data_IF_947637771681
#
_entry.id   IF_947637771681
#
_cell.length_a   1.000
_cell.length_b   1.000
_cell.length_c   1.000
_cell.angle_alpha   90.00
_cell.angle_beta   90.00
_cell.angle_gamma   90.00
#
_symmetry.space_group_name_H-M   'P 1'
#
loop_
_entity.id
_entity.type
_entity.pdbx_description
1 polymer ?
#
# COMPACT_ATOMS: atom_id res chain seq x y z
N UNK A 1 19.95 26.64 69.01
CA UNK A 1 20.16 26.25 67.57
C UNK A 1 21.27 27.29 66.62
N UNK A 2 22.94 26.69 67.05
CA UNK A 2 23.63 27.64 66.19
C UNK A 2 23.52 28.58 64.83
N UNK A 3 23.67 29.26 64.93
CA UNK A 3 23.73 30.11 63.58
C UNK A 3 24.17 29.31 61.92
N UNK A 4 25.34 28.80 62.12
CA UNK A 4 25.97 28.03 60.94
C UNK A 4 24.69 26.76 61.12
N UNK A 5 23.94 25.81 62.03
CA UNK A 5 23.16 25.05 61.80
C UNK A 5 21.91 25.30 60.96
N UNK A 6 21.72 26.62 61.18
CA UNK A 6 20.31 27.38 60.29
C UNK A 6 21.04 27.88 59.08
N UNK A 7 22.34 28.22 58.61
CA UNK A 7 22.40 28.53 57.63
C UNK A 7 22.98 27.47 56.51
N UNK A 8 23.42 26.40 57.34
CA UNK A 8 23.62 25.15 56.72
C UNK A 8 22.17 24.39 56.00
N UNK A 9 21.25 24.46 57.03
CA UNK A 9 20.02 23.70 56.59
C UNK A 9 19.66 24.95 55.35
N UNK A 10 19.08 26.50 55.84
CA UNK A 10 19.17 27.52 54.13
C UNK A 10 19.92 26.90 53.15
N UNK A 11 20.94 26.74 53.07
CA UNK A 11 21.92 26.18 51.98
C UNK A 11 21.24 25.01 51.32
N UNK A 12 21.31 23.74 51.85
CA UNK A 12 20.53 22.63 51.81
C UNK A 12 19.08 22.77 51.44
N UNK A 13 17.90 23.62 51.44
CA UNK A 13 16.87 24.07 51.02
C UNK A 13 17.09 24.80 50.04
N UNK A 14 18.04 26.05 49.84
CA UNK A 14 18.50 26.52 48.41
C UNK A 14 18.40 25.62 47.46
N UNK A 15 19.74 24.48 47.94
CA UNK A 15 19.70 23.67 46.10
C UNK A 15 18.97 22.53 46.05
N UNK A 16 18.06 21.97 47.33
CA UNK A 16 16.52 21.64 46.82
C UNK A 16 16.11 22.14 46.16
N UNK A 17 15.44 23.43 46.42
CA UNK A 17 15.10 24.59 45.21
C UNK A 17 15.24 24.37 43.94
N UNK A 18 16.60 24.75 43.84
CA UNK A 18 17.37 24.75 42.21
C UNK A 18 16.80 23.27 41.76
N UNK A 19 17.00 22.35 42.43
CA UNK A 19 17.46 21.73 41.65
C UNK A 19 15.30 21.16 41.02
N UNK A 20 14.65 21.47 41.88
CA UNK A 20 13.71 21.22 41.40
C UNK A 20 12.78 22.40 40.22
N UNK A 21 13.52 23.63 40.58
CA UNK A 21 13.23 24.75 39.43
C UNK A 21 13.33 24.05 38.19
N UNK A 22 14.79 23.27 38.22
CA UNK A 22 15.92 22.49 37.09
C UNK A 22 15.19 21.24 36.40
N UNK A 23 14.56 20.59 37.09
CA UNK A 23 13.45 19.70 36.99
C UNK A 23 12.26 19.89 36.19
N UNK A 24 11.24 21.13 36.63
CA UNK A 24 10.56 21.33 35.81
C UNK A 24 10.67 22.19 34.87
N UNK A 25 12.18 23.03 34.53
CA UNK A 25 12.28 23.57 33.25
C UNK A 25 12.42 22.31 32.02
N UNK A 26 13.20 21.32 32.70
CA UNK A 26 13.50 20.41 31.63
C UNK A 26 12.26 19.29 31.37
N UNK A 27 10.92 19.21 32.29
CA UNK A 27 9.70 18.87 32.00
C UNK A 27 8.91 19.69 31.29
N UNK A 28 8.81 21.10 31.59
CA UNK A 28 8.27 21.68 30.43
C UNK A 28 8.84 21.49 28.62
N UNK A 29 10.44 21.86 29.16
CA UNK A 29 11.06 21.73 27.46
C UNK A 29 10.55 20.91 26.63
N UNK A 30 10.30 19.25 27.73
CA UNK A 30 10.47 17.59 26.84
C UNK A 30 9.05 17.92 26.39
N UNK A 31 7.98 18.69 27.08
CA UNK A 31 6.34 18.43 26.53
C UNK A 31 6.30 19.68 25.75
N UNK A 32 6.95 20.79 25.47
CA UNK A 32 6.88 21.64 24.47
C UNK A 32 7.73 21.05 22.84
N UNK A 33 8.66 20.49 23.40
CA UNK A 33 9.06 19.59 21.61
C UNK A 33 8.39 18.56 21.29
N UNK A 34 7.60 17.54 22.13
CA UNK A 34 6.79 16.76 22.15
C UNK A 34 5.48 17.15 21.61
N UNK A 35 4.55 18.09 22.10
CA UNK A 35 3.49 18.89 21.62
C UNK A 35 3.63 19.69 20.25
N UNK A 36 4.78 20.44 19.55
CA UNK A 36 5.53 20.93 19.04
C UNK A 36 5.49 19.99 17.71
N UNK A 37 6.14 18.70 18.08
CA UNK A 37 5.68 17.30 16.77
C UNK A 37 4.60 17.11 16.66
N UNK A 38 3.19 17.27 17.62
CA UNK A 38 2.13 16.82 17.10
C UNK A 38 1.27 17.88 16.79
N UNK A 39 1.21 19.12 16.56
CA UNK A 39 0.89 20.27 16.20
C UNK A 39 1.46 20.32 14.49
N UNK A 40 2.91 19.97 14.24
CA UNK A 40 3.01 19.80 12.93
C UNK A 40 2.61 18.37 12.45
N UNK A 41 2.26 17.63 13.09
CA UNK A 41 1.65 16.36 12.21
C UNK A 41 0.25 17.25 12.08
N UNK A 42 -0.60 17.43 13.19
CA UNK A 42 -2.00 17.68 12.81
C UNK A 42 -2.12 18.79 11.90
N UNK A 43 -0.84 19.83 11.57
CA UNK A 43 -0.81 20.63 10.52
C UNK A 43 -0.94 19.67 9.25
N UNK A 44 0.36 18.90 9.21
CA UNK A 44 0.82 18.38 8.31
C UNK A 44 -0.81 17.30 7.41
N UNK A 45 -1.67 16.81 8.35
CA UNK A 45 -2.89 16.57 8.40
C UNK A 45 -3.61 17.28 7.23
N UNK A 46 -4.27 18.46 7.99
CA UNK A 46 -4.78 19.21 7.30
C UNK A 46 -4.43 19.96 6.27
N UNK A 47 -2.69 19.84 6.01
CA UNK A 47 -2.80 20.42 4.54
C UNK A 47 -2.49 19.10 3.59
N UNK A 48 -3.44 17.97 3.68
CA UNK A 48 -2.97 17.31 3.00
C UNK A 48 -3.63 17.26 1.75
N UNK A 49 -5.16 17.87 1.46
CA UNK A 49 -5.47 18.74 0.38
C UNK A 49 -4.77 19.56 -0.36
N UNK A 50 -4.06 20.32 0.32
CA UNK A 50 -3.54 21.26 -0.66
C UNK A 50 -2.00 20.68 -1.04
N UNK A 51 -1.53 19.33 -0.22
CA UNK A 51 -0.13 19.15 -0.74
C UNK A 51 0.10 17.81 -1.22
N UNK A 52 -1.01 17.09 -0.74
CA UNK A 52 -1.07 15.77 -1.95
C UNK A 52 -1.01 15.55 -2.91
N UNK A 53 -0.14 14.88 -3.82
CA UNK A 53 -0.22 14.70 -5.16
C UNK A 53 -1.63 13.57 -5.72
N UNK A 54 -2.15 13.92 -6.21
CA UNK A 54 -2.88 12.78 -6.91
C UNK A 54 -2.60 12.27 -7.44
N UNK A 55 -1.66 11.25 -7.04
CA UNK A 55 -0.82 10.05 -7.75
C UNK A 55 -1.23 8.53 -8.10
N UNK A 56 -3.64 8.65 -8.03
CA UNK A 56 -3.39 7.67 -8.74
C UNK A 56 -3.67 7.27 -10.28
N UNK A 57 -3.73 6.29 -10.78
CA UNK A 57 -4.21 6.36 -12.70
C UNK A 57 -5.15 5.87 -12.61
N UNK A 58 -6.47 6.75 -13.28
CA UNK A 58 -7.75 7.04 -13.32
C UNK A 58 -8.09 6.16 -14.83
N UNK A 59 -8.26 4.79 -15.32
CA UNK A 59 -8.39 4.14 -16.18
C UNK A 59 -9.48 4.29 -17.20
N UNK A 60 -10.39 5.52 -16.06
CA UNK A 60 -11.75 5.97 -16.85
C UNK A 60 -11.06 6.95 -18.51
N UNK A 61 -10.34 7.22 -18.43
CA UNK A 61 -9.23 7.97 -19.89
C UNK A 61 -8.53 7.48 -20.66
N UNK A 62 -8.43 6.24 -20.62
CA UNK A 62 -7.87 4.83 -21.28
C UNK A 62 -9.07 4.93 -22.49
N UNK A 63 -8.63 5.43 -24.16
CA UNK A 63 -9.22 4.94 -25.09
C UNK A 63 -9.10 3.52 -25.49
N UNK A 64 -9.71 3.04 -26.34
CA UNK A 64 -9.92 1.34 -26.24
C UNK A 64 -8.86 1.73 -27.66
N UNK A 65 -8.46 2.35 -28.83
CA UNK A 65 -7.71 2.47 -29.42
C UNK A 65 -6.23 2.53 -28.86
N UNK A 66 -5.78 2.92 -27.63
CA UNK A 66 -4.41 2.98 -27.55
C UNK A 66 -3.85 1.86 -26.81
N UNK A 67 -5.18 0.96 -26.66
CA UNK A 67 -4.67 -0.59 -26.20
C UNK A 67 -4.02 -1.02 -27.13
N UNK A 68 -2.99 -1.89 -26.98
CA UNK A 68 -1.81 -2.51 -27.97
C UNK A 68 -1.62 -4.15 -27.67
N UNK A 69 -1.78 -4.38 -28.77
CA UNK A 69 -1.37 -6.24 -28.56
C UNK A 69 0.18 -6.22 -29.21
N UNK A 70 0.67 -6.84 -27.35
CA UNK A 70 2.59 -6.92 -27.84
C UNK A 70 2.52 -7.95 -28.56
N UNK A 71 1.85 -9.28 -27.78
CA UNK A 71 1.99 -10.56 -27.80
C UNK A 71 0.75 -11.55 -28.58
N UNK A 72 1.07 -12.81 -29.23
CA UNK A 72 -0.10 -13.53 -29.45
C UNK A 72 0.24 -15.06 -29.90
N UNK A 73 0.08 -15.69 -29.05
CA UNK A 73 0.80 -16.40 -29.25
C UNK A 73 0.45 -17.62 -28.20
N UNK A 74 1.18 -18.60 -28.04
CA UNK A 74 1.18 -19.89 -26.92
C UNK A 74 2.16 -19.78 -25.38
N UNK A 75 1.24 -20.17 -24.84
CA UNK A 75 1.77 -20.64 -23.08
C UNK A 75 2.11 -21.97 -23.33
N UNK A 76 3.08 -22.26 -23.21
CA UNK A 76 3.51 -23.95 -22.93
C UNK A 76 3.10 -24.60 -21.75
N UNK A 77 2.96 -25.60 -21.33
CA UNK A 77 2.77 -26.60 -20.14
C UNK A 77 2.84 -27.66 -20.32
N UNK A 78 4.00 -28.40 -19.73
CA UNK A 78 4.87 -29.95 -19.87
C UNK A 78 4.26 -30.73 -19.06
N UNK A 79 4.13 -32.04 -19.09
CA UNK A 79 3.61 -33.10 -18.55
C UNK A 79 4.31 -34.00 -18.55
N UNK A 80 4.40 -35.02 -17.70
CA UNK A 80 5.02 -36.26 -17.82
C UNK A 80 4.16 -37.06 -18.74
N UNK A 81 4.80 -37.55 -19.45
CA UNK A 81 3.83 -38.81 -20.65
C UNK A 81 2.91 -40.00 -19.55
N UNK A 82 3.58 -40.33 -18.27
CA UNK A 82 3.07 -41.02 -17.51
C UNK A 82 1.77 -40.17 -16.37
N UNK A 83 1.04 -39.03 -16.66
CA UNK A 83 0.02 -38.65 -16.43
C UNK A 83 -1.05 -38.84 -17.02
N UNK A 84 -0.85 -39.62 -18.24
CA UNK A 84 -2.08 -40.05 -19.20
C UNK A 84 -1.96 -41.12 -19.05
N UNK A 85 -3.86 -40.88 -18.97
CA UNK A 85 -4.25 -41.97 -18.45
C UNK A 85 -5.44 -42.60 -19.60
N UNK A 86 -5.25 -43.95 -19.70
CA UNK A 86 -6.21 -44.59 -20.37
C UNK A 86 -8.10 -44.83 -20.46
N UNK A 87 -8.58 -44.58 -21.05
CA UNK A 87 -10.05 -45.00 -20.81
C UNK A 87 -10.55 -45.67 -21.96
N UNK A 88 -11.76 -46.09 -21.78
CA UNK A 88 -12.47 -47.07 -22.02
C UNK A 88 -14.15 -46.48 -22.02
N UNK A 89 -14.32 -45.88 -23.86
CA UNK A 89 -16.06 -45.27 -23.43
C UNK A 89 -16.94 -46.08 -24.50
N UNK A 90 -17.95 -46.30 -25.05
CA UNK A 90 -18.76 -47.09 -25.96
C UNK A 90 -17.90 -47.81 -26.72
N UNK A 91 -16.93 -48.69 -26.11
CA UNK A 91 -16.28 -49.46 -27.32
C UNK A 91 -14.47 -48.67 -27.15
N UNK A 92 -14.30 -47.65 -27.92
CA UNK A 92 -13.72 -46.68 -27.96
C UNK A 92 -12.50 -46.34 -27.34
N UNK A 93 -11.48 -46.41 -27.23
CA UNK A 93 -10.22 -46.08 -26.54
C UNK A 93 -9.74 -44.65 -26.34
N UNK A 94 -9.60 -44.08 -25.53
CA UNK A 94 -8.94 -42.46 -25.30
C UNK A 94 -8.42 -42.14 -24.42
N UNK A 95 -7.25 -40.96 -24.68
CA UNK A 95 -6.67 -40.99 -23.52
C UNK A 95 -6.47 -39.62 -22.94
N UNK A 96 -6.32 -39.22 -21.72
CA UNK A 96 -6.47 -38.06 -21.07
C UNK A 96 -5.20 -37.89 -20.22
N UNK A 97 -4.90 -36.67 -19.97
CA UNK A 97 -4.47 -35.83 -18.65
C UNK A 97 -5.40 -35.21 -18.07
N UNK A 98 -5.16 -34.60 -16.54
CA UNK A 98 -6.24 -33.91 -15.71
C UNK A 98 -5.48 -32.38 -15.79
N UNK A 99 -5.91 -31.38 -15.67
CA UNK A 99 -5.27 -30.10 -15.84
C UNK A 99 -6.21 -28.80 -15.56
N UNK A 100 -5.96 -28.61 -14.09
CA UNK A 100 -6.79 -27.92 -13.26
C UNK A 100 -7.85 -28.58 -12.82
N UNK A 101 -8.25 -29.68 -12.75
CA UNK A 101 -9.12 -30.67 -12.46
C UNK A 101 -10.39 -30.72 -13.16
N UNK A 102 -9.89 -30.24 -14.84
CA UNK A 102 -10.27 -31.03 -16.06
C UNK A 102 -9.62 -31.91 -16.76
N UNK A 103 -10.58 -33.08 -17.64
CA UNK A 103 -9.63 -33.52 -18.73
C UNK A 103 -9.69 -33.07 -19.90
N UNK A 104 -8.21 -33.26 -20.23
CA UNK A 104 -7.73 -32.95 -21.83
C UNK A 104 -7.74 -34.22 -22.09
N UNK A 105 -8.64 -34.43 -22.88
CA UNK A 105 -8.44 -35.72 -24.10
C UNK A 105 -7.63 -35.67 -25.06
N UNK A 106 -6.83 -36.92 -25.62
CA UNK A 106 -5.74 -36.81 -26.76
C UNK A 106 -6.83 -38.21 -27.69
N UNK A 107 -6.78 -37.92 -28.71
CA UNK A 107 -7.34 -38.68 -30.00
C UNK A 107 -5.91 -39.62 -29.91
N UNK A 108 -6.49 -41.01 -30.21
CA UNK A 108 -5.41 -42.49 -30.52
C UNK A 108 -3.90 -41.54 -30.99
N UNK A 109 -4.07 -41.20 -32.27
CA UNK A 109 -3.32 -40.49 -33.12
C UNK A 109 -2.64 -39.35 -32.46
N UNK A 110 -2.97 -38.77 -31.96
CA UNK A 110 -2.43 -37.88 -30.67
C UNK A 110 -1.51 -38.03 -30.00
N UNK A 111 -2.18 -39.05 -29.12
CA UNK A 111 -1.05 -39.86 -28.00
C UNK A 111 -0.16 -40.58 -28.84
N UNK A 112 -0.51 -41.39 -29.66
CA UNK A 112 0.87 -42.11 -30.59
C UNK A 112 1.72 -41.25 -30.70
N UNK A 113 1.64 -40.07 -31.44
CA UNK A 113 2.40 -39.29 -32.29
C UNK A 113 3.10 -37.79 -31.09
N UNK A 114 2.60 -37.87 -30.25
CA UNK A 114 3.46 -36.66 -29.43
C UNK A 114 3.53 -37.40 -27.81
N UNK A 115 2.90 -38.62 -27.15
CA UNK A 115 3.00 -39.10 -25.90
C UNK A 115 3.64 -40.41 -25.82
N UNK A 116 3.29 -41.01 -27.04
CA UNK A 116 3.87 -42.61 -26.13
C UNK A 116 5.26 -43.28 -26.52
N UNK A 117 6.17 -42.21 -26.59
CA UNK A 117 7.66 -42.62 -26.81
C UNK A 117 8.16 -41.46 -26.20
N UNK A 118 7.61 -40.48 -25.54
CA UNK A 118 8.43 -39.60 -24.31
C UNK A 118 8.43 -39.63 -23.26
N UNK A 119 9.10 -38.95 -22.68
CA UNK A 119 9.16 -39.22 -21.21
C UNK A 119 8.31 -37.52 -20.60
N UNK A 120 8.33 -36.77 -20.77
CA UNK A 120 7.65 -35.11 -21.18
C UNK A 120 6.53 -34.98 -22.62
N UNK A 121 5.84 -34.60 -22.68
CA UNK A 121 4.80 -33.75 -23.53
C UNK A 121 4.52 -32.11 -23.07
N UNK A 122 5.07 -31.30 -24.03
CA UNK A 122 4.63 -30.22 -24.28
C UNK A 122 3.45 -30.36 -24.92
N UNK A 123 2.34 -29.58 -23.93
CA UNK A 123 0.93 -28.84 -24.96
C UNK A 123 1.33 -27.32 -24.63
N UNK A 124 0.06 -26.50 -24.92
CA UNK A 124 -0.16 -25.30 -25.40
C UNK A 124 -1.24 -25.00 -25.07
N UNK A 125 -1.63 -23.88 -24.78
CA UNK A 125 -2.77 -22.74 -23.99
C UNK A 125 -2.60 -21.63 -24.86
N UNK A 126 -3.24 -21.02 -25.65
CA UNK A 126 -3.61 -19.75 -26.40
C UNK A 126 -3.20 -18.66 -25.63
N UNK A 127 -2.12 -17.56 -25.55
CA UNK A 127 -1.76 -16.70 -24.85
C UNK A 127 -1.79 -15.14 -25.72
N UNK A 128 -2.38 -14.20 -24.82
CA UNK A 128 -1.74 -13.24 -25.76
C UNK A 128 -1.67 -11.74 -24.79
N UNK A 129 -0.76 -10.97 -24.81
CA UNK A 129 -0.51 -9.72 -23.51
C UNK A 129 -1.17 -8.31 -24.37
N UNK A 130 -2.04 -7.66 -23.34
CA UNK A 130 -2.23 -6.35 -23.81
C UNK A 130 -1.04 -5.39 -23.12
N UNK A 131 -0.95 -3.96 -23.81
CA UNK A 131 -0.35 -3.01 -23.06
C UNK A 131 -0.96 -2.08 -23.17
N UNK A 132 -0.93 -0.60 -22.49
CA UNK A 132 -1.34 0.47 -22.95
C UNK A 132 -0.14 1.05 -21.57
N UNK A 133 0.18 2.53 -21.93
CA UNK A 133 0.74 3.36 -21.65
C UNK A 133 0.50 5.27 -21.96
N UNK A 134 0.52 5.71 -21.17
CA UNK A 134 0.23 6.92 -20.80
C UNK A 134 1.16 7.88 -20.05
N UNK A 135 1.43 9.37 -20.01
CA UNK A 135 2.13 10.17 -18.81
C UNK A 135 1.56 9.36 -17.39
N UNK A 136 0.77 9.35 -17.47
CA UNK A 136 0.03 8.90 -16.12
C UNK A 136 0.09 7.87 -15.62
N UNK A 137 0.07 6.73 -16.19
CA UNK A 137 -0.09 4.99 -16.52
C UNK A 137 -0.02 4.32 -17.18
N UNK A 138 0.28 3.32 -16.33
CA UNK A 138 0.04 2.08 -17.87
C UNK A 138 -0.52 0.69 -17.23
N UNK A 139 -0.70 -0.18 -18.42
CA UNK A 139 -1.57 -1.29 -18.05
C UNK A 139 -1.28 -2.56 -18.88
N UNK A 140 -0.52 -3.56 -18.03
CA UNK A 140 -0.90 -4.65 -18.51
C UNK A 140 -1.47 -6.00 -18.19
N UNK A 141 -1.90 -6.46 -19.63
CA UNK A 141 -2.91 -7.81 -19.41
C UNK A 141 -2.37 -8.90 -20.18
N UNK A 142 -2.69 -10.28 -19.58
CA UNK A 142 -2.41 -11.31 -19.98
C UNK A 142 -3.62 -11.86 -20.08
N UNK A 143 -3.77 -12.73 -21.61
CA UNK A 143 -5.13 -13.49 -21.68
C UNK A 143 -5.08 -14.86 -21.76
N UNK A 144 -5.21 -15.83 -20.89
CA UNK A 144 -4.58 -16.92 -21.67
C UNK A 144 -6.57 -17.88 -21.67
N UNK A 145 -6.37 -18.57 -23.44
CA UNK A 145 -7.26 -20.03 -23.42
C UNK A 145 -7.47 -20.82 -22.24
N UNK A 146 -8.61 -21.51 -21.78
CA UNK A 146 -8.76 -22.22 -20.87
C UNK A 146 -8.42 -23.72 -21.79
N UNK A 147 -8.62 -23.73 -23.16
CA UNK A 147 -8.47 -24.84 -24.30
C UNK A 147 -7.24 -25.10 -24.53
N UNK A 148 -6.44 -26.57 -24.15
CA UNK A 148 -5.10 -26.90 -24.18
C UNK A 148 -4.86 -27.87 -25.22
N UNK A 149 -3.92 -27.73 -26.45
CA UNK A 149 -3.45 -28.53 -27.70
C UNK A 149 -2.54 -28.74 -27.72
N UNK A 150 -1.78 -29.54 -28.23
CA UNK A 150 -1.00 -30.42 -28.45
C UNK A 150 0.44 -29.81 -29.37
N UNK A 151 0.06 -28.36 -29.86
CA UNK A 151 0.84 -27.87 -31.15
C UNK A 151 0.22 -26.19 -30.69
N UNK A 152 1.25 -25.40 -31.30
CA UNK A 152 1.47 -24.31 -30.58
C UNK A 152 -0.25 -23.66 -31.33
N UNK A 153 -0.66 -22.95 -30.65
CA UNK A 153 -1.93 -22.07 -30.97
C UNK A 153 -1.73 -20.72 -30.73
N UNK A 154 -2.61 -19.96 -31.62
CA UNK A 154 -2.81 -18.03 -31.29
C UNK A 154 -4.16 -17.63 -31.46
N UNK A 155 -4.70 -16.58 -30.78
CA UNK A 155 -5.77 -15.90 -30.93
C UNK A 155 -6.44 -15.95 -32.24
N UNK A 156 -7.43 -15.65 -33.05
CA UNK A 156 -7.86 -14.80 -34.46
C UNK A 156 -7.93 -13.37 -33.93
N UNK A 157 -8.15 -12.70 -35.06
CA UNK A 157 -8.08 -11.39 -34.82
C UNK A 157 -9.28 -11.05 -34.65
N UNK A 158 -10.33 -11.53 -34.27
CA UNK A 158 -11.69 -11.61 -33.85
C UNK A 158 -11.85 -11.99 -32.23
N UNK A 159 -10.57 -12.68 -31.83
CA UNK A 159 -10.79 -12.98 -30.17
C UNK A 159 -10.27 -12.06 -30.00
N UNK A 160 -9.03 -11.60 -30.39
CA UNK A 160 -8.53 -10.55 -29.93
C UNK A 160 -8.82 -8.95 -30.04
N UNK A 161 -9.85 -8.98 -31.08
CA UNK A 161 -10.91 -7.67 -30.56
C UNK A 161 -11.39 -7.68 -29.85
N UNK A 162 -12.32 -8.55 -29.02
CA UNK A 162 -13.40 -8.75 -28.07
C UNK A 162 -12.38 -8.69 -26.84
N UNK A 163 -11.28 -9.73 -26.72
CA UNK A 163 -11.02 -9.70 -25.54
C UNK A 163 -10.50 -7.97 -25.37
N UNK A 164 -9.69 -7.16 -26.39
CA UNK A 164 -9.25 -5.94 -26.35
C UNK A 164 -10.61 -5.40 -25.85
N UNK A 165 -12.12 -5.17 -26.70
CA UNK A 165 -13.24 -4.37 -25.66
C UNK A 165 -13.26 -4.44 -23.98
N UNK A 166 -13.59 -6.36 -24.09
CA UNK A 166 -13.72 -6.47 -22.54
C UNK A 166 -12.48 -5.78 -21.16
N UNK A 167 -11.45 -5.72 -21.66
CA UNK A 167 -10.26 -5.61 -21.51
C UNK A 167 -10.48 -3.75 -20.75
N UNK A 168 -10.98 -3.18 -22.25
CA UNK A 168 -11.03 -1.53 -21.64
C UNK A 168 -12.61 -1.88 -20.74
N UNK A 169 -13.74 -1.97 -20.93
CA UNK A 169 -14.66 -2.13 -20.55
C UNK A 169 -14.40 -2.43 -18.56
N UNK A 170 -14.15 -3.25 -18.49
CA UNK A 170 -13.59 -3.94 -17.14
C UNK A 170 -12.86 -2.57 -16.63
N UNK A 171 -11.59 -2.20 -16.94
CA UNK A 171 -10.55 -0.98 -16.69
C UNK A 171 -11.55 0.44 -16.68
N UNK A 172 -12.79 0.79 -17.33
CA UNK A 172 -12.76 2.17 -17.12
C UNK A 172 -13.10 2.55 -15.59
N UNK A 173 -13.85 2.01 -14.65
CA UNK A 173 -13.87 2.24 -13.72
C UNK A 173 -13.08 1.68 -12.60
N UNK A 174 -11.60 1.43 -12.84
CA UNK A 174 -10.43 1.55 -12.28
C UNK A 174 -10.06 2.17 -11.61
N UNK A 175 -9.40 2.42 -10.68
CA UNK A 175 -8.11 3.67 -10.08
C UNK A 175 -7.02 2.60 -10.05
N UNK A 176 -6.16 2.76 -10.72
CA UNK A 176 -4.76 2.07 -10.32
C UNK A 176 -3.89 2.67 -9.48
N UNK A 177 -2.90 1.99 -8.35
CA UNK A 177 -1.56 2.50 -7.85
C UNK A 177 -0.82 1.36 -8.06
N UNK A 178 0.66 1.41 -7.29
CA UNK A 178 1.53 1.10 -7.36
C UNK A 178 1.43 -0.31 -6.33
N UNK A 179 1.89 -1.42 -6.24
CA UNK A 179 2.21 -2.28 -5.69
C UNK A 179 2.40 -2.19 -4.27
N UNK A 180 1.72 -2.20 -3.28
CA UNK A 180 1.83 -2.03 -1.79
C UNK A 180 1.90 -3.60 -1.49
N UNK A 181 3.00 -3.39 -0.33
CA UNK A 181 3.90 -4.65 0.18
C UNK A 181 3.45 -5.66 0.30
N UNK A 182 4.13 -7.18 0.52
CA UNK A 182 3.55 -7.99 0.22
C UNK A 182 3.32 -8.79 1.70
N UNK A 183 1.91 -8.42 1.83
CA UNK A 183 1.10 -9.04 2.63
C UNK A 183 0.62 -9.75 1.99
N UNK A 184 1.23 -11.33 1.98
CA UNK A 184 0.52 -12.54 0.93
C UNK A 184 -0.21 -13.34 1.47
N UNK A 185 -1.89 -12.02 2.00
CA UNK A 185 -3.16 -12.36 2.59
C UNK A 185 -4.02 -11.81 1.75
N UNK A 186 -4.73 -12.26 1.09
CA UNK A 186 -6.44 -12.09 0.38
C UNK A 186 -6.12 -10.31 -0.17
N UNK A 187 -7.13 -10.01 -1.30
CA UNK A 187 -7.40 -9.55 -2.04
C UNK A 187 -7.72 -8.43 -0.86
N UNK A 188 -6.99 -7.87 -0.63
CA UNK A 188 -6.90 -6.20 0.48
C UNK A 188 -7.53 -5.40 -0.70
N UNK A 189 -8.98 -5.00 -0.32
CA UNK A 189 -9.94 -3.94 -0.77
C UNK A 189 -8.96 -2.56 -0.52
N UNK A 190 -7.92 -2.15 -1.41
CA UNK A 190 -7.28 -0.85 -0.82
C UNK A 190 -8.29 0.39 -1.15
N UNK A 191 -8.45 1.39 -0.07
CA UNK A 191 -9.07 2.66 -0.39
C UNK A 191 -7.96 4.00 -0.21
N UNK A 192 -7.92 4.47 -1.20
CA UNK A 192 -7.15 5.46 -1.57
C UNK A 192 -7.62 6.34 -0.20
N UNK A 193 -6.65 8.03 0.25
CA UNK A 193 -7.23 8.80 1.43
C UNK A 193 -8.73 9.35 1.13
N UNK A 194 -9.06 9.79 0.10
CA UNK A 194 -10.66 10.29 -0.52
C UNK A 194 -11.72 9.31 0.02
N UNK A 195 -11.38 7.37 0.35
CA UNK A 195 -11.97 6.46 0.65
C UNK A 195 -12.53 5.75 -0.99
N UNK A 196 -11.95 5.92 -2.20
CA UNK A 196 -11.71 5.52 -3.12
C UNK A 196 -11.71 4.36 -3.37
N UNK A 197 -12.18 3.05 -3.84
CA UNK A 197 -11.50 1.50 -3.95
C UNK A 197 -10.68 1.94 -5.14
N UNK A 198 -9.56 1.20 -4.72
CA UNK A 198 -8.11 1.35 -5.32
C UNK A 198 -7.84 0.19 -5.93
N UNK A 199 -6.51 -0.55 -6.67
CA UNK A 199 -6.48 -1.34 -7.22
C UNK A 199 -4.93 -1.61 -7.63
N UNK A 200 -4.18 -2.64 -7.64
CA UNK A 200 -2.71 -3.11 -8.66
C UNK A 200 -3.29 -3.94 -9.72
N UNK A 201 -3.73 -5.36 -9.46
CA UNK A 201 -4.33 -5.71 -10.16
C UNK A 201 -5.89 -6.14 -9.73
N UNK A 202 -6.39 -7.10 -11.00
CA UNK A 202 -7.69 -7.77 -11.09
C UNK A 202 -7.98 -8.53 -12.00
N UNK A 203 -8.69 -9.80 -11.85
CA UNK A 203 -8.81 -10.96 -12.90
C UNK A 203 -10.40 -10.80 -13.60
N UNK A 204 -10.38 -10.77 -14.99
CA UNK A 204 -11.28 -11.23 -15.80
C UNK A 204 -11.75 -12.31 -16.50
N UNK A 205 -12.83 -12.68 -16.54
CA UNK A 205 -13.31 -14.21 -17.23
C UNK A 205 -14.14 -13.66 -18.54
N UNK A 206 -13.63 -14.14 -19.40
CA UNK A 206 -14.29 -14.22 -20.91
C UNK A 206 -14.99 -15.31 -21.28
N UNK A 207 -16.33 -15.22 -21.42
CA UNK A 207 -17.23 -16.37 -21.55
C UNK A 207 -17.02 -16.79 -23.19
N UNK A 208 -17.06 -15.47 -23.74
CA UNK A 208 -17.45 -15.22 -25.12
C UNK A 208 -15.85 -16.25 -25.85
N UNK A 209 -15.14 -15.42 -25.44
CA UNK A 209 -13.84 -16.25 -25.85
C UNK A 209 -12.81 -17.59 -24.67
N UNK A 210 -13.94 -18.08 -24.17
CA UNK A 210 -13.35 -18.86 -23.04
C UNK A 210 -12.00 -18.88 -22.68
N UNK A 211 -11.89 -17.31 -22.39
CA UNK A 211 -10.15 -17.25 -21.36
C UNK A 211 -10.35 -16.42 -19.92
N UNK A 212 -9.29 -17.08 -19.30
CA UNK A 212 -9.20 -15.98 -18.38
C UNK A 212 -7.66 -15.03 -18.13
N UNK A 213 -8.06 -13.52 -17.73
CA UNK A 213 -7.10 -12.97 -17.67
C UNK A 213 -6.83 -12.62 -16.49
N UNK A 214 -5.53 -11.35 -16.22
CA UNK A 214 -5.13 -11.39 -15.22
C UNK A 214 -4.42 -9.42 -15.86
N UNK A 215 -4.67 -8.27 -15.44
CA UNK A 215 -4.54 -7.26 -15.89
C UNK A 215 -4.10 -6.33 -14.29
N UNK A 216 -2.78 -6.08 -14.47
CA UNK A 216 -2.01 -5.32 -13.76
C UNK A 216 -2.09 -3.60 -14.03
N UNK A 217 -1.89 -2.94 -13.48
CA UNK A 217 -1.96 -1.54 -14.04
C UNK A 217 -1.03 -0.84 -12.55
N UNK A 218 -0.35 0.29 -12.89
CA UNK A 218 0.27 1.00 -11.97
C UNK A 218 0.57 2.80 -12.31
N UNK A 219 0.37 3.45 -11.80
CA UNK A 219 0.58 4.65 -11.62
C UNK A 219 1.92 5.43 -12.05
N UNK A 220 1.86 5.62 -12.74
CA UNK A 220 3.40 6.55 -13.31
C UNK A 220 3.78 7.99 -13.10
N UNK A 221 2.62 8.41 -12.24
CA UNK A 221 2.84 9.91 -12.01
C UNK A 221 3.56 9.94 -10.80
N UNK A 222 4.71 11.04 -11.02
CA UNK A 222 5.69 11.14 -9.55
C UNK A 222 4.96 12.05 -8.71
N UNK A 223 5.27 11.66 -7.34
CA UNK A 223 5.24 11.76 -6.12
C UNK A 223 5.36 13.24 -5.98
N UNK A 224 4.82 14.32 -5.13
CA UNK A 224 4.98 15.54 -4.81
C UNK A 224 5.97 15.49 -3.59
N UNK A 225 6.76 16.53 -3.56
CA UNK A 225 7.73 16.73 -1.98
C UNK A 225 7.06 16.30 -1.15
N UNK A 226 5.88 16.11 -0.44
CA UNK A 226 5.35 16.39 0.33
C UNK A 226 4.40 14.82 0.73
N UNK A 227 4.24 14.21 -0.67
CA UNK A 227 3.48 13.02 -0.19
C UNK A 227 4.12 11.97 0.58
N UNK A 228 5.24 12.15 0.66
CA UNK A 228 6.01 11.21 1.63
C UNK A 228 5.88 11.03 3.09
N UNK A 229 4.86 12.10 3.49
CA UNK A 229 4.42 12.27 4.97
C UNK A 229 2.95 11.80 5.35
N UNK A 230 2.43 11.09 4.00
CA UNK A 230 1.25 10.59 4.91
C UNK A 230 1.35 8.97 4.33
N UNK A 231 0.61 8.56 4.88
CA UNK A 231 0.63 6.91 5.28
C UNK A 231 0.50 6.20 3.91
N UNK A 232 -0.05 6.76 2.66
CA UNK A 232 0.06 5.78 1.19
C UNK A 232 0.82 6.12 0.37
N UNK A 233 2.00 6.39 1.25
CA UNK A 233 3.00 7.32 0.00
C UNK A 233 3.98 5.61 -0.53
N UNK A 234 3.94 4.55 0.35
CA UNK A 234 4.17 3.49 -0.26
C UNK A 234 3.62 2.44 -1.35
N UNK A 235 2.33 3.21 -1.48
CA UNK A 235 1.06 2.77 -2.61
C UNK A 235 2.05 3.43 -3.83
N UNK A 236 3.03 4.21 -4.33
CA UNK A 236 3.66 5.04 -4.94
C UNK A 236 5.02 4.78 -5.25
N UNK A 237 5.42 5.14 -6.71
CA UNK A 237 6.80 5.79 -6.60
C UNK A 237 7.97 5.82 -5.95
N UNK A 238 8.61 5.97 -5.33
CA UNK A 238 9.10 6.66 -3.79
C UNK A 238 10.19 7.22 -4.75
N UNK A 239 10.74 8.27 -5.27
CA UNK A 239 12.13 9.06 -5.21
C UNK A 239 12.95 8.80 -4.17
N UNK A 240 13.91 7.56 -4.38
CA UNK A 240 14.69 7.29 -3.35
C UNK A 240 15.80 8.04 -3.19
N UNK A 241 16.08 9.49 -3.61
CA UNK A 241 16.89 9.96 -3.94
C UNK A 241 17.53 11.51 -3.17
N UNK A 242 16.07 12.17 -2.50
CA UNK A 242 16.33 12.91 -1.78
C UNK A 242 17.10 13.28 -0.27
N UNK A 243 18.43 14.00 -0.62
CA UNK A 243 19.06 13.91 1.00
C UNK A 243 18.14 14.98 1.67
N UNK A 244 17.25 14.44 2.29
CA UNK A 244 16.50 15.22 3.56
C UNK A 244 17.21 16.33 4.34
N UNK A 245 17.04 17.75 3.94
CA UNK A 245 17.19 18.83 4.89
C UNK A 245 16.62 18.79 6.37
N UNK A 246 17.33 19.57 7.33
CA UNK A 246 16.67 19.44 8.57
C UNK A 246 15.58 19.59 8.97
N UNK A 247 14.48 20.34 8.22
CA UNK A 247 13.00 20.77 8.11
C UNK A 247 11.84 19.61 7.91
N UNK A 248 13.00 19.03 6.33
CA UNK A 248 12.31 17.61 5.97
C UNK A 248 11.83 16.75 7.14
N UNK A 249 13.22 16.73 7.91
CA UNK A 249 13.76 15.40 8.48
C UNK A 249 12.58 15.28 10.00
N UNK A 250 12.09 17.09 10.50
CA UNK A 250 11.23 17.19 11.11
C UNK A 250 10.00 17.13 11.25
N UNK A 251 9.49 17.72 9.65
CA UNK A 251 8.16 16.73 8.84
C UNK A 251 7.81 15.83 9.06
N UNK A 252 9.20 14.71 8.87
CA UNK A 252 8.55 13.22 8.52
C UNK A 252 8.95 12.85 10.28
N UNK A 253 9.18 13.03 11.04
CA UNK A 253 9.40 12.17 12.38
C UNK A 253 7.84 13.23 13.25
N UNK A 254 7.62 14.46 12.37
CA UNK A 254 6.08 14.54 12.88
C UNK A 254 5.04 13.72 12.05
N UNK A 255 5.12 13.12 10.73
CA UNK A 255 4.29 12.84 10.19
C UNK A 255 4.45 11.50 10.83
N UNK A 256 5.08 10.33 11.15
CA UNK A 256 5.31 8.96 11.94
C UNK A 256 5.14 8.74 13.04
N UNK A 257 5.06 10.19 14.07
CA UNK A 257 4.64 10.11 15.04
C UNK A 257 2.74 9.94 15.20
N UNK A 258 2.50 11.25 14.23
CA UNK A 258 0.94 11.29 14.04
C UNK A 258 0.32 10.09 13.72
N UNK A 259 0.78 9.36 12.54
CA UNK A 259 0.47 8.30 11.73
C UNK A 259 0.73 7.10 12.64
N UNK A 260 -0.13 6.30 12.61
CA UNK A 260 0.51 4.54 12.74
C UNK A 260 0.86 4.12 12.11
N UNK A 261 1.44 2.77 12.50
CA UNK A 261 1.87 1.79 11.48
C UNK A 261 0.69 1.39 10.40
N UNK A 262 -0.83 1.58 10.95
CA UNK A 262 -1.60 1.05 9.50
C UNK A 262 -2.18 2.39 9.10
N UNK A 263 -1.20 3.98 9.26
CA UNK A 263 -2.10 5.03 8.91
C UNK A 263 -2.94 5.97 9.59
N UNK A 264 -3.25 5.12 10.89
CA UNK A 264 -4.49 5.79 11.44
C UNK A 264 -3.80 6.72 12.30
N UNK A 265 -4.79 8.13 12.81
CA UNK A 265 -3.91 8.93 13.61
C UNK A 265 -3.90 8.35 14.51
N UNK A 266 -2.52 8.14 15.29
CA UNK A 266 -2.05 7.57 15.97
C UNK A 266 -3.16 8.19 17.72
N UNK A 267 -3.71 7.89 18.35
CA UNK A 267 -4.95 7.70 20.06
C UNK A 267 -3.77 8.22 20.69
N UNK A 268 -2.79 8.06 20.59
CA UNK A 268 -1.43 7.92 21.96
C UNK A 268 -1.36 9.81 22.18
N UNK A 269 -1.84 10.06 21.13
CA UNK A 269 -1.71 11.58 21.33
C UNK A 269 -2.48 12.35 22.35
N UNK A 270 -3.79 11.83 21.90
CA UNK A 270 -4.97 12.29 22.52
C UNK A 270 -4.83 11.97 24.22
N UNK A 271 -4.41 10.65 24.42
CA UNK A 271 -3.74 10.18 25.73
C UNK A 271 -2.87 11.27 26.50
N UNK A 272 -2.06 11.76 25.56
CA UNK A 272 -0.57 12.18 26.15
C UNK A 272 -0.81 13.83 26.42
N UNK A 273 -1.83 14.50 25.28
CA UNK A 273 -2.46 16.33 25.42
C UNK A 273 -3.23 16.46 26.64
N UNK A 274 -4.17 14.77 27.21
CA UNK A 274 -4.77 14.83 28.55
C UNK A 274 -3.94 15.08 29.90
N UNK A 275 -2.93 13.65 29.42
CA UNK A 275 -1.98 13.65 30.45
C UNK A 275 -0.91 14.98 31.42
N UNK A 276 -0.82 15.56 29.69
CA UNK A 276 -0.21 16.57 29.79
C UNK A 276 -1.08 18.08 30.23
N UNK A 277 -2.31 17.58 30.35
CA UNK A 277 -3.13 18.94 30.88
C UNK A 277 -3.58 18.69 32.53
N UNK A 278 -3.51 17.38 33.03
CA UNK A 278 -3.75 16.69 34.09
C UNK A 278 -2.34 17.19 35.11
N UNK A 279 -1.00 16.88 34.38
CA UNK A 279 0.19 17.26 34.82
C UNK A 279 0.39 18.73 35.13
N UNK A 280 -0.04 20.05 34.03
CA UNK A 280 -0.23 21.07 34.33
C UNK A 280 -1.21 21.83 35.53
N UNK A 281 -2.48 21.17 35.41
CA UNK A 281 -3.26 21.38 36.65
C UNK A 281 -2.27 21.13 37.73
N UNK A 282 -1.86 19.63 38.06
CA UNK A 282 -1.31 19.58 39.48
C UNK A 282 -0.32 20.32 39.58
N UNK A 283 0.76 20.63 38.51
CA UNK A 283 2.09 21.50 39.00
C UNK A 283 1.16 23.05 39.76
N UNK A 284 0.44 23.29 39.11
CA UNK A 284 -0.37 24.83 39.41
C UNK A 284 -0.93 24.52 41.03
N UNK A 285 -1.53 23.39 41.32
CA UNK A 285 -1.92 23.03 42.49
C UNK A 285 -0.91 22.94 43.40
N UNK A 286 -0.06 22.41 43.03
CA UNK A 286 1.61 22.13 43.78
C UNK A 286 2.17 23.24 44.15
N UNK A 287 2.22 24.48 43.41
CA UNK A 287 2.99 25.58 43.41
C UNK A 287 2.11 27.01 44.05
N UNK A 288 0.88 26.30 44.21
CA UNK A 288 0.11 26.85 44.97
C UNK A 288 0.09 26.56 46.40
N UNK A 289 -0.33 24.93 46.57
CA UNK A 289 -0.22 25.05 48.21
C UNK A 289 1.07 25.29 48.63
N UNK A 290 2.60 25.09 47.76
CA UNK A 290 3.62 25.36 48.51
C UNK A 290 3.91 26.83 48.47
N UNK A 291 3.87 27.60 47.63
CA UNK A 291 4.20 28.92 47.68
C UNK A 291 3.18 29.74 47.71
N UNK A 292 2.14 29.42 47.99
CA UNK A 292 1.33 30.19 48.16
C UNK A 292 0.04 30.64 47.54
N UNK A 293 0.75 31.56 46.28
CA UNK A 293 0.27 31.99 45.02
C UNK A 293 0.05 31.49 43.69
N UNK A 294 -1.16 31.60 43.47
CA UNK A 294 -1.77 30.27 42.07
C UNK A 294 -0.81 31.49 41.24
N UNK A 295 -0.18 30.63 39.78
CA UNK A 295 0.31 30.73 38.97
C UNK A 295 -0.96 31.71 38.21
N UNK A 296 -2.63 31.57 37.93
CA UNK A 296 -2.94 32.49 37.10
C UNK A 296 -2.99 33.88 37.63
N UNK A 297 -2.59 34.19 39.03
CA UNK A 297 -2.23 35.70 39.68
C UNK A 297 -1.30 36.05 38.87
N UNK A 298 -0.41 35.06 38.46
CA UNK A 298 1.07 35.86 37.90
C UNK A 298 1.35 35.71 36.30
N UNK A 299 -0.07 35.32 35.57
CA UNK A 299 -0.34 35.80 33.84
C UNK A 299 -0.69 37.05 34.15
N UNK A 300 -1.67 37.56 35.04
CA UNK A 300 -2.46 38.88 35.20
C UNK A 300 -1.35 39.83 35.22
N UNK A 301 -0.14 39.69 35.97
CA UNK A 301 1.03 40.76 36.60
C UNK A 301 1.74 40.89 35.01
N UNK A 302 1.65 40.46 33.82
CA UNK A 302 2.70 40.49 33.11
C UNK A 302 1.72 41.35 32.03
N UNK A 303 0.38 41.30 32.10
CA UNK A 303 -0.31 42.49 31.01
C UNK A 303 -0.10 43.90 31.30
N UNK A 304 1.32 43.61 30.53
CA UNK A 304 1.75 45.48 30.14
C UNK A 304 3.41 45.87 30.04
#
# INVERSE_FOLDING_TARGET
>A
MSKDKKEKKRKKRMKKVIAYIIAAILIIAFNVLYLSRYFLGVYINYKRNDWETDRNFYAKNIKLDDIEIDKNGSKQIVYSSKKFRKGKANGNVFYYVTHNGNKIYASIKDYKKYVANCDEVTMYAKDCQYSYQSDKGKINATMTGNQIHFYPVSFSKEELKKMKIDIWEKCKNKIFVNEYGTDSHNHVIYHDWKKQKVCTNFLIKNNETNTYGKVKGESLITPGKYDRLYPDSDMYSIDKVEKYDRKDKMMNEAADLYYNKKGEKSGYFTLYGMILFVFLVLLDLVYTVILGIPLGVLFLIFDW
#
